data_IF_754014869855
#
_entry.id   IF_754014869855
#
_cell.length_a   1.000
_cell.length_b   1.000
_cell.length_c   1.000
_cell.angle_alpha   90.00
_cell.angle_beta   90.00
_cell.angle_gamma   90.00
#
_symmetry.space_group_name_H-M   'P 1'
#
loop_
_entity.id
_entity.type
_entity.pdbx_description
1 polymer ?
#
# COMPACT_ATOMS: atom_id res chain seq x y z
N UNK A 1 -16.42 -7.50 -13.44
CA UNK A 1 -14.92 -7.18 -14.53
C UNK A 1 -14.57 -5.90 -13.55
N UNK A 2 -15.41 -5.52 -12.75
CA UNK A 2 -15.19 -4.17 -11.84
C UNK A 2 -14.27 -4.23 -10.57
N UNK A 3 -14.51 -5.13 -9.86
CA UNK A 3 -14.12 -5.49 -8.68
C UNK A 3 -12.58 -5.60 -9.01
N UNK A 4 -12.14 -6.92 -9.75
CA UNK A 4 -10.78 -7.17 -10.14
C UNK A 4 -9.72 -5.73 -10.44
N UNK A 5 -10.40 -4.74 -11.34
CA UNK A 5 -9.50 -4.27 -11.81
C UNK A 5 -9.43 -3.03 -11.19
N UNK A 6 -10.63 -2.86 -9.56
CA UNK A 6 -10.52 -1.83 -8.50
C UNK A 6 -9.44 -2.73 -7.74
N UNK A 7 -9.08 -3.61 -7.08
CA UNK A 7 -8.08 -4.49 -6.38
C UNK A 7 -6.74 -4.16 -7.02
N UNK A 8 -6.98 -4.67 -8.51
CA UNK A 8 -5.59 -4.65 -9.57
C UNK A 8 -5.09 -3.17 -9.14
N UNK A 9 -6.02 -1.67 -9.29
CA UNK A 9 -5.50 -0.45 -9.18
C UNK A 9 -5.22 -0.14 -7.97
N UNK A 10 -5.78 -0.53 -6.94
CA UNK A 10 -5.61 -0.31 -5.55
C UNK A 10 -4.54 -0.74 -5.02
N UNK A 11 -4.14 -2.26 -5.77
CA UNK A 11 -2.77 -2.57 -5.09
C UNK A 11 -1.47 -1.92 -5.85
N UNK A 12 -1.77 -2.12 -6.87
CA UNK A 12 -0.49 -1.09 -8.12
C UNK A 12 -0.21 0.05 -7.26
N UNK A 13 -0.64 0.57 -6.52
CA UNK A 13 -0.10 2.23 -5.77
C UNK A 13 0.43 1.75 -4.66
N UNK A 14 0.80 0.09 -4.28
CA UNK A 14 1.70 -0.15 -3.03
C UNK A 14 3.13 -0.09 -3.92
N UNK A 15 3.29 -0.24 -5.22
CA UNK A 15 4.83 -0.02 -5.97
C UNK A 15 5.19 1.53 -5.76
N UNK A 16 3.99 2.65 -5.81
CA UNK A 16 4.55 4.13 -5.20
C UNK A 16 4.77 3.87 -4.09
N UNK A 17 4.51 3.21 -3.16
CA UNK A 17 5.28 3.46 -1.42
C UNK A 17 6.29 1.70 -1.66
N UNK A 18 6.61 1.36 -3.08
CA UNK A 18 7.88 0.62 -2.70
C UNK A 18 7.98 -0.61 -1.91
N UNK A 19 6.43 -0.91 -1.49
CA UNK A 19 6.19 -2.03 -0.90
C UNK A 19 6.93 -3.83 -1.62
N UNK A 20 7.32 -3.72 -2.86
CA UNK A 20 7.21 -4.65 -3.33
C UNK A 20 8.95 -4.86 -3.08
N UNK A 21 10.06 -3.99 -3.09
CA UNK A 21 11.33 -3.97 -2.44
C UNK A 21 11.55 -3.97 -0.69
N UNK A 22 10.06 -5.02 -0.34
CA UNK A 22 10.29 -5.26 1.33
C UNK A 22 11.36 -6.17 1.45
N UNK A 23 12.60 -5.69 1.70
CA UNK A 23 13.58 -6.68 2.28
C UNK A 23 13.84 -6.97 3.54
N UNK A 24 12.88 -6.91 4.53
CA UNK A 24 12.76 -7.39 5.89
C UNK A 24 13.16 -8.87 5.88
N UNK A 25 13.86 -9.39 6.95
CA UNK A 25 14.68 -10.82 7.54
C UNK A 25 13.63 -11.16 8.78
N UNK A 26 12.73 -10.96 8.77
CA UNK A 26 12.09 -11.55 9.60
C UNK A 26 10.58 -11.02 9.19
N UNK A 27 9.57 -12.50 9.44
CA UNK A 27 7.22 -12.27 8.91
C UNK A 27 7.09 -11.13 9.62
N UNK A 28 7.62 -10.24 10.88
CA UNK A 28 7.09 -9.48 11.29
C UNK A 28 7.67 -8.16 10.96
N UNK A 29 8.85 -7.62 10.70
CA UNK A 29 9.12 -7.04 10.06
C UNK A 29 8.67 -6.72 8.46
N UNK A 30 8.14 -7.61 7.61
CA UNK A 30 8.20 -7.89 6.73
C UNK A 30 6.20 -7.25 6.75
N UNK A 31 6.01 -7.70 7.84
CA UNK A 31 4.46 -7.27 7.94
C UNK A 31 4.65 -5.69 8.27
N UNK A 32 5.29 -5.50 9.42
CA UNK A 32 5.46 -4.24 9.54
C UNK A 32 5.71 -2.98 8.81
N UNK A 33 6.31 -3.39 7.34
CA UNK A 33 6.92 -2.76 6.65
C UNK A 33 5.59 -2.47 5.49
N UNK A 34 5.01 -3.58 5.12
CA UNK A 34 3.64 -3.52 3.90
C UNK A 34 2.84 -3.10 5.04
N UNK A 35 2.33 -2.69 6.38
CA UNK A 35 1.44 -1.60 7.17
C UNK A 35 1.83 -0.82 7.11
N UNK A 36 2.89 -0.12 7.35
CA UNK A 36 3.79 1.03 6.56
C UNK A 36 3.24 1.77 5.53
N UNK A 37 3.16 0.92 4.49
CA UNK A 37 3.51 1.55 2.89
C UNK A 37 1.52 1.65 2.54
N UNK A 38 0.47 0.43 3.04
CA UNK A 38 -0.73 0.91 3.49
C UNK A 38 -1.25 1.92 3.98
N UNK A 39 -0.82 2.67 4.96
CA UNK A 39 -0.57 3.44 6.08
C UNK A 39 -0.79 4.85 5.30
N UNK A 40 0.80 4.86 4.77
CA UNK A 40 0.81 5.96 4.11
C UNK A 40 0.03 6.12 2.73
N UNK A 41 -0.13 5.62 1.97
CA UNK A 41 -1.13 5.40 0.67
C UNK A 41 -2.72 6.05 1.60
N UNK A 42 -3.31 5.24 2.56
CA UNK A 42 -4.22 5.58 2.96
C UNK A 42 -4.58 6.98 3.72
N UNK A 43 -3.50 7.67 4.19
CA UNK A 43 -3.23 9.15 4.74
C UNK A 43 -3.07 10.02 3.78
N UNK A 44 -2.33 9.68 2.59
CA UNK A 44 -2.24 10.19 1.40
C UNK A 44 -3.79 10.43 0.75
N UNK A 45 -4.37 9.56 0.53
CA UNK A 45 -5.99 9.47 -0.15
C UNK A 45 -6.94 10.43 0.60
N UNK A 46 -6.95 10.57 2.05
CA UNK A 46 -7.54 10.93 3.35
C UNK A 46 -7.10 12.48 3.26
N UNK A 47 -6.03 12.84 2.89
CA UNK A 47 -5.95 14.21 2.46
C UNK A 47 -5.98 15.05 1.09
N UNK A 48 -6.14 14.30 0.10
CA UNK A 48 -7.00 14.04 -1.30
C UNK A 48 -8.41 14.42 -1.17
N UNK A 49 -8.80 13.82 -0.50
CA UNK A 49 -10.60 13.56 -0.11
C UNK A 49 -10.81 14.33 0.40
N UNK A 50 -10.37 15.02 1.11
CA UNK A 50 -11.10 15.50 2.36
C UNK A 50 -10.26 17.25 3.24
N UNK A 51 -9.53 17.39 2.81
CA UNK A 51 -9.13 18.84 2.75
C UNK A 51 -9.95 19.67 1.44
#
# INVERSE_FOLDING_TARGET
>A
MAIRRTIESDFALLSYYNAENNRARSLAGFQERLEVAVLAYNMAYCLERFN
#
